data_IF_628640508457
#
_entry.id   IF_628640508457
#
_cell.length_a   1.000
_cell.length_b   1.000
_cell.length_c   1.000
_cell.angle_alpha   90.00
_cell.angle_beta   90.00
_cell.angle_gamma   90.00
#
_symmetry.space_group_name_H-M   'P 1'
#
loop_
_entity.id
_entity.type
_entity.pdbx_description
1 polymer ?
#
# COMPACT_ATOMS: atom_id res chain seq x y z
N UNK A 1 24.37 9.28 15.72
CA UNK A 1 23.44 10.30 15.25
C UNK A 1 23.14 10.14 13.79
N UNK A 2 22.27 8.90 13.01
CA UNK A 2 21.61 9.23 11.66
C UNK A 2 20.94 10.39 11.58
N UNK A 3 20.94 11.13 10.56
CA UNK A 3 20.44 12.02 10.07
C UNK A 3 19.08 11.43 9.75
N UNK A 4 18.05 11.75 10.71
CA UNK A 4 16.31 11.67 10.79
C UNK A 4 16.05 12.64 9.49
N UNK A 5 16.49 12.08 7.84
CA UNK A 5 15.71 12.89 6.75
C UNK A 5 14.50 12.86 6.37
N UNK A 6 13.20 13.65 6.63
CA UNK A 6 12.39 13.36 5.23
C UNK A 6 12.54 12.55 3.70
N UNK A 7 12.21 11.99 3.71
CA UNK A 7 12.32 11.71 1.89
C UNK A 7 10.91 11.49 1.24
N UNK A 8 10.96 12.01 0.58
CA UNK A 8 9.77 12.49 -0.68
C UNK A 8 9.44 11.07 -1.13
N UNK A 9 7.90 10.70 -1.17
CA UNK A 9 7.56 9.61 -2.14
C UNK A 9 8.23 9.56 -3.42
N UNK A 10 7.58 10.94 -3.95
CA UNK A 10 8.51 10.86 -5.06
C UNK A 10 7.98 9.89 -6.62
N UNK A 11 6.35 9.72 -6.61
CA UNK A 11 6.09 8.58 -7.52
C UNK A 11 5.32 9.33 -8.85
N UNK A 12 5.45 10.07 -9.40
CA UNK A 12 4.19 10.92 -10.54
C UNK A 12 5.03 10.57 -11.47
N UNK A 13 3.86 9.76 -12.22
CA UNK A 13 4.04 8.84 -13.53
C UNK A 13 4.53 9.82 -14.52
N UNK A 14 3.97 10.80 -15.22
CA UNK A 14 4.03 11.70 -15.99
C UNK A 14 5.71 12.39 -15.31
N UNK A 15 6.31 13.09 -14.56
CA UNK A 15 7.25 13.50 -14.40
C UNK A 15 8.44 12.20 -14.08
N UNK A 16 8.17 11.41 -13.83
CA UNK A 16 9.15 9.80 -14.48
C UNK A 16 9.66 9.77 -15.52
N UNK A 17 8.27 9.96 -16.39
CA UNK A 17 8.40 9.70 -17.82
C UNK A 17 9.26 10.50 -18.57
N UNK A 18 9.04 12.08 -18.05
CA UNK A 18 10.19 13.36 -18.37
C UNK A 18 11.22 13.41 -17.87
N UNK A 19 11.44 12.24 -17.15
CA UNK A 19 12.75 12.26 -16.19
C UNK A 19 13.42 13.94 -15.20
N UNK A 20 11.72 14.25 -14.88
CA UNK A 20 11.73 15.81 -14.02
C UNK A 20 10.91 15.44 -12.80
N UNK A 21 11.21 13.85 -12.05
CA UNK A 21 10.27 14.01 -10.97
C UNK A 21 11.62 14.26 -9.75
N UNK A 22 11.65 15.13 -8.67
CA UNK A 22 12.03 14.84 -7.46
C UNK A 22 12.68 13.48 -7.17
N UNK A 23 13.90 13.64 -6.39
CA UNK A 23 14.21 12.57 -6.27
C UNK A 23 13.28 12.53 -4.56
N UNK A 24 13.39 10.90 -4.18
CA UNK A 24 12.52 10.01 -3.41
C UNK A 24 12.22 8.76 -3.35
N UNK A 25 11.16 8.35 -2.87
CA UNK A 25 11.71 6.56 -2.70
C UNK A 25 10.99 6.40 -3.84
N UNK A 26 10.10 6.69 -4.74
CA UNK A 26 9.45 6.66 -5.77
C UNK A 26 10.31 6.35 -7.03
N UNK A 27 11.16 7.31 -7.24
CA UNK A 27 12.05 7.45 -8.38
C UNK A 27 13.58 6.68 -8.07
N UNK A 28 13.46 6.76 -6.76
CA UNK A 28 14.86 5.49 -6.39
C UNK A 28 14.21 4.09 -6.84
N UNK A 29 13.07 3.33 -6.49
CA UNK A 29 12.59 2.53 -7.16
C UNK A 29 12.04 2.38 -8.94
N UNK A 30 12.06 3.24 -9.39
CA UNK A 30 12.19 3.55 -11.24
C UNK A 30 13.42 3.23 -11.05
N UNK A 31 14.60 4.12 -10.69
CA UNK A 31 15.93 3.42 -10.87
C UNK A 31 16.46 2.22 -10.97
N UNK A 32 15.91 1.65 -9.79
CA UNK A 32 16.02 0.13 -9.99
C UNK A 32 15.45 -1.03 -11.28
N UNK A 33 14.54 -0.51 -11.30
CA UNK A 33 13.63 -0.96 -12.26
C UNK A 33 13.05 -0.09 -12.89
N UNK A 34 13.03 0.49 -14.46
CA UNK A 34 12.66 1.37 -15.00
C UNK A 34 11.15 1.62 -15.79
N UNK A 35 10.25 0.69 -14.79
CA UNK A 35 8.62 0.41 -15.00
C UNK A 35 8.12 1.66 -13.87
N UNK A 36 6.77 2.59 -14.47
CA UNK A 36 6.35 3.50 -13.65
C UNK A 36 5.13 2.58 -12.38
N UNK A 37 4.94 1.09 -12.75
CA UNK A 37 4.09 0.34 -11.88
C UNK A 37 4.88 0.40 -10.15
N UNK A 38 6.77 -0.05 -11.01
CA UNK A 38 7.43 -0.18 -9.93
C UNK A 38 7.66 1.12 -8.54
N UNK A 39 7.98 2.17 -9.37
CA UNK A 39 7.67 3.74 -8.78
C UNK A 39 6.68 3.57 -8.27
N UNK A 40 5.27 3.06 -8.54
CA UNK A 40 3.83 3.52 -8.21
C UNK A 40 4.23 2.20 -6.59
N UNK A 41 4.43 1.38 -6.57
CA UNK A 41 4.75 0.87 -5.38
C UNK A 41 5.32 1.25 -3.98
N UNK A 42 5.90 2.08 -4.34
CA UNK A 42 6.57 3.37 -3.26
C UNK A 42 5.77 3.78 -2.40
N UNK A 43 4.00 3.94 -2.82
CA UNK A 43 2.99 4.02 -2.08
C UNK A 43 2.49 2.80 -1.29
N UNK A 44 2.79 1.60 -1.69
CA UNK A 44 2.04 0.60 -1.01
C UNK A 44 3.33 0.45 0.10
N UNK A 45 4.38 0.27 -0.54
CA UNK A 45 5.79 0.11 0.40
C UNK A 45 5.40 1.36 1.95
N UNK A 46 5.48 2.34 1.95
CA UNK A 46 5.23 3.56 2.66
C UNK A 46 4.01 2.89 3.62
N UNK A 47 2.56 3.11 3.00
CA UNK A 47 1.74 2.29 3.50
C UNK A 47 2.00 0.91 5.07
N UNK A 48 2.59 -0.14 3.97
CA UNK A 48 3.55 -1.20 5.25
C UNK A 48 4.07 -0.56 5.98
N UNK A 49 5.14 0.06 5.79
CA UNK A 49 6.29 0.43 6.72
C UNK A 49 5.98 1.25 7.76
N UNK A 50 4.59 2.05 7.29
CA UNK A 50 4.27 3.42 8.58
C UNK A 50 3.61 2.07 9.45
N UNK A 51 2.62 1.57 8.88
CA UNK A 51 1.79 0.29 10.00
C UNK A 51 2.68 -0.35 10.60
N UNK A 52 3.55 -0.82 10.12
CA UNK A 52 4.67 -1.96 10.44
C UNK A 52 5.88 -0.85 11.63
N UNK A 53 5.81 0.78 11.95
CA UNK A 53 6.12 1.42 12.71
C UNK A 53 7.55 1.83 12.41
N UNK A 54 7.92 1.14 11.13
CA UNK A 54 9.10 1.57 10.54
C UNK A 54 9.51 3.20 9.97
N UNK A 55 8.46 3.09 9.53
CA UNK A 55 8.41 4.93 9.27
C UNK A 55 7.57 5.79 9.13
N UNK A 56 7.74 6.89 9.92
CA UNK A 56 6.49 7.90 9.96
C UNK A 56 6.03 8.43 8.96
N UNK A 57 4.80 8.88 8.47
CA UNK A 57 4.71 9.90 7.50
C UNK A 57 4.57 11.59 7.80
N UNK A 58 4.38 12.17 7.02
CA UNK A 58 4.06 14.11 7.76
C UNK A 58 2.16 14.24 7.37
N UNK A 59 1.78 13.17 7.08
CA UNK A 59 0.29 13.18 7.28
C UNK A 59 -0.10 14.66 6.17
N UNK A 60 0.46 14.75 5.31
CA UNK A 60 0.07 15.69 4.16
C UNK A 60 -0.86 14.13 2.94
N UNK A 61 -1.20 14.52 2.22
CA UNK A 61 -2.13 13.98 1.10
C UNK A 61 -1.75 14.52 -0.22
N UNK A 62 -0.49 15.50 -0.51
CA UNK A 62 0.24 16.41 -1.42
C UNK A 62 1.48 16.33 -0.72
N UNK A 63 2.55 15.78 -1.42
CA UNK A 63 4.07 16.22 -0.89
C UNK A 63 4.19 15.17 -0.09
N UNK A 64 3.94 13.45 -0.31
CA UNK A 64 3.81 13.11 0.78
C UNK A 64 5.28 12.59 0.88
N UNK A 65 6.03 12.77 2.90
CA UNK A 65 7.20 12.25 2.65
C UNK A 65 6.95 11.44 4.10
N UNK A 66 8.41 10.57 4.36
CA UNK A 66 8.38 9.76 5.10
C UNK A 66 9.79 10.08 5.88
N UNK A 67 9.75 9.81 7.03
CA UNK A 67 11.11 9.54 7.76
C UNK A 67 11.06 8.18 8.80
N UNK A 68 12.24 7.67 8.65
CA UNK A 68 12.77 6.56 9.22
C UNK A 68 13.01 6.15 10.70
N UNK A 69 11.85 5.65 11.45
CA UNK A 69 11.64 5.69 12.78
C UNK A 69 13.02 4.53 13.14
N UNK A 70 12.70 3.05 12.91
CA UNK A 70 13.52 1.89 13.10
C UNK A 70 14.40 1.40 11.98
N UNK A 71 15.08 1.39 12.41
CA UNK A 71 16.43 0.25 11.70
C UNK A 71 16.27 -1.13 11.82
N UNK A 72 15.41 -1.54 12.16
CA UNK A 72 14.62 -2.97 12.68
C UNK A 72 13.70 -2.91 11.58
N UNK A 73 13.79 -2.71 10.56
CA UNK A 73 12.60 -3.02 9.02
C UNK A 73 12.50 -4.04 9.39
N UNK A 74 13.18 -5.00 9.28
CA UNK A 74 12.81 -6.63 8.95
C UNK A 74 11.86 -6.96 10.09
N UNK A 75 12.18 -6.80 11.45
CA UNK A 75 11.25 -7.77 11.97
C UNK A 75 10.08 -7.19 12.35
N UNK A 76 9.99 -5.96 12.29
CA UNK A 76 8.86 -4.83 12.54
C UNK A 76 7.97 -5.29 11.55
N UNK A 77 8.36 -5.46 9.86
CA UNK A 77 7.29 -5.69 9.11
C UNK A 77 7.02 -7.16 9.07
N UNK A 78 8.29 -8.38 9.24
CA UNK A 78 7.56 -9.58 9.72
C UNK A 78 6.44 -10.02 11.03
N UNK A 79 6.54 -8.77 12.35
CA UNK A 79 5.81 -8.61 12.92
C UNK A 79 4.31 -8.13 12.98
N UNK A 80 4.18 -7.29 11.65
CA UNK A 80 3.14 -6.30 11.37
C UNK A 80 2.16 -7.53 10.62
N UNK A 81 3.06 -7.79 9.77
CA UNK A 81 2.41 -9.49 8.77
C UNK A 81 2.38 -10.70 9.64
N UNK A 82 2.61 -11.25 10.71
CA UNK A 82 1.96 -12.29 11.90
C UNK A 82 0.96 -11.23 12.09
N UNK A 83 0.75 -9.88 12.87
CA UNK A 83 -0.40 -9.61 13.58
C UNK A 83 -1.22 -9.35 12.16
N UNK A 84 -1.37 -9.31 11.24
CA UNK A 84 -2.40 -8.80 9.92
C UNK A 84 -3.20 -10.31 9.94
N UNK A 85 -2.34 -11.43 9.99
CA UNK A 85 -2.77 -12.80 10.03
C UNK A 85 -3.81 -13.17 10.80
N UNK A 86 -3.38 -12.79 12.17
CA UNK A 86 -3.72 -13.27 13.37
C UNK A 86 -4.92 -12.65 13.42
N UNK A 87 -5.54 -11.78 13.10
CA UNK A 87 -6.57 -10.63 12.97
C UNK A 87 -7.87 -11.54 11.76
N UNK A 88 -8.27 -12.40 12.38
CA UNK A 88 -9.49 -13.17 11.36
C UNK A 88 -10.39 -12.34 11.05
N UNK A 89 -10.05 -11.72 10.26
CA UNK A 89 -10.88 -11.62 8.80
C UNK A 89 -10.54 -10.28 7.83
N UNK A 90 -10.26 -10.71 6.65
CA UNK A 90 -9.58 -10.11 5.88
C UNK A 90 -10.52 -8.58 5.79
N UNK A 91 -11.89 -8.41 5.93
CA UNK A 91 -12.39 -7.33 6.55
C UNK A 91 -12.19 -6.71 7.26
N UNK A 92 -11.61 -6.61 8.24
CA UNK A 92 -10.61 -5.83 9.29
C UNK A 92 -10.25 -5.15 8.54
N UNK A 93 -8.84 -5.69 7.96
CA UNK A 93 -8.23 -4.87 7.04
C UNK A 93 -8.34 -3.97 6.24
N UNK A 94 -9.55 -4.20 4.94
CA UNK A 94 -9.54 -3.49 4.58
C UNK A 94 -10.41 -2.49 5.19
N UNK A 95 -11.23 -2.95 6.36
CA UNK A 95 -12.16 -1.62 7.03
C UNK A 95 -11.23 -0.42 7.62
N UNK A 96 -9.50 -1.25 8.34
CA UNK A 96 -8.85 0.17 8.59
C UNK A 96 -8.65 0.60 7.22
N UNK A 97 -8.44 0.20 6.45
CA UNK A 97 -7.89 0.78 5.07
C UNK A 97 -8.69 1.83 4.07
N UNK A 98 -9.95 1.73 5.17
CA UNK A 98 -11.28 2.47 4.50
C UNK A 98 -11.28 3.37 5.47
N UNK A 99 -11.25 3.52 6.66
CA UNK A 99 -11.52 4.11 7.32
C UNK A 99 -10.78 5.43 7.19
N UNK A 100 -9.21 4.91 7.17
CA UNK A 100 -8.57 6.50 5.84
C UNK A 100 -9.49 7.53 5.02
N UNK A 101 -10.42 6.80 4.71
CA UNK A 101 -11.01 7.52 3.52
C UNK A 101 -12.53 8.07 4.34
N UNK A 102 -12.89 8.29 5.51
CA UNK A 102 -14.26 8.45 5.64
C UNK A 102 -14.22 9.59 6.80
N UNK A 103 -12.73 9.96 7.33
CA UNK A 103 -12.61 11.31 7.78
C UNK A 103 -12.62 12.27 7.16
N UNK A 104 -13.19 12.54 5.69
CA UNK A 104 -12.58 13.59 4.53
C UNK A 104 -13.86 13.69 4.02
N UNK A 105 -15.22 12.87 4.06
CA UNK A 105 -16.34 13.12 3.36
C UNK A 105 -17.32 14.19 3.98
N UNK A 106 -16.26 15.15 4.77
CA UNK A 106 -17.54 16.11 5.17
C UNK A 106 -17.80 17.55 4.52
N UNK A 107 -16.71 17.61 3.08
CA UNK A 107 -16.72 18.29 2.42
C UNK A 107 -16.42 18.16 1.10
N UNK A 108 -17.56 17.23 0.44
CA UNK A 108 -18.33 17.74 -1.38
C UNK A 108 -19.36 16.51 -1.67
N UNK A 109 -20.26 17.72 -1.69
CA UNK A 109 -21.57 17.48 -2.25
C UNK A 109 -21.15 17.50 -4.11
N UNK A 110 -21.87 16.57 -4.71
CA UNK A 110 -22.71 16.45 -5.85
C UNK A 110 -21.96 16.36 -7.25
N UNK A 111 -22.58 15.50 -8.29
CA UNK A 111 -22.23 14.98 -9.39
C UNK A 111 -21.56 14.11 -9.69
N UNK A 112 -21.82 12.45 -9.56
CA UNK A 112 -22.72 12.31 -11.15
C UNK A 112 -23.65 10.74 -10.47
N UNK A 113 -24.91 10.09 -10.54
CA UNK A 113 -25.32 9.45 -10.66
C UNK A 113 -24.98 9.14 -12.22
N UNK A 114 -25.03 7.62 -12.88
CA UNK A 114 -25.60 6.10 -12.06
C UNK A 114 -25.15 5.56 -13.15
N UNK A 115 -25.50 4.29 -12.61
CA UNK A 115 -25.71 2.71 -13.56
C UNK A 115 -25.18 1.69 -12.58
N UNK A 116 -26.49 0.95 -12.65
CA UNK A 116 -26.88 -0.92 -11.93
C UNK A 116 -26.42 -1.11 -12.44
N UNK A 117 -25.77 -2.72 -11.80
CA UNK A 117 -25.70 -3.65 -12.21
C UNK A 117 -25.33 -4.60 -11.35
N UNK A 118 -26.27 -5.25 -10.62
CA UNK A 118 -26.78 -6.13 -9.33
C UNK A 118 -26.51 -7.94 -10.11
N UNK A 119 -25.77 -8.62 -9.45
CA UNK A 119 -25.98 -9.97 -8.70
C UNK A 119 -24.72 -10.76 -9.75
N UNK A 120 -23.77 -11.32 -9.62
CA UNK A 120 -23.76 -12.66 -9.77
C UNK A 120 -22.20 -13.42 -8.67
N UNK A 121 -22.52 -13.30 -7.92
CA UNK A 121 -21.49 -13.11 -6.66
C UNK A 121 -21.80 -14.75 -5.61
N UNK A 122 -22.26 -15.97 -6.08
CA UNK A 122 -22.39 -16.91 -5.36
C UNK A 122 -22.03 -17.93 -6.13
N UNK A 123 -21.13 -17.93 -7.23
CA UNK A 123 -20.57 -19.34 -7.59
C UNK A 123 -19.06 -19.38 -7.86
N UNK A 124 -18.50 -18.77 -7.39
CA UNK A 124 -16.70 -18.46 -7.88
C UNK A 124 -16.13 -18.49 -6.54
N UNK A 125 -16.53 -18.08 -5.21
CA UNK A 125 -15.73 -18.16 -4.24
C UNK A 125 -15.15 -19.43 -3.88
N UNK A 126 -16.26 -20.59 -4.32
CA UNK A 126 -15.24 -21.93 -3.96
C UNK A 126 -14.49 -22.36 -4.78
N UNK A 127 -14.85 -22.23 -6.25
CA UNK A 127 -13.13 -22.50 -6.59
C UNK A 127 -11.81 -21.50 -6.53
N UNK A 128 -11.96 -20.40 -5.97
CA UNK A 128 -11.05 -18.94 -5.46
C UNK A 128 -10.26 -19.93 -4.74
N UNK A 129 -11.22 -20.65 -3.64
CA UNK A 129 -10.56 -21.05 -2.26
C UNK A 129 -9.73 -22.62 -2.63
N UNK A 130 -10.47 -23.57 -3.40
CA UNK A 130 -10.00 -24.48 -3.78
C UNK A 130 -8.23 -24.15 -4.47
N UNK A 131 -8.16 -23.29 -5.39
CA UNK A 131 -7.27 -23.05 -6.47
C UNK A 131 -5.99 -22.05 -5.11
N UNK A 132 -6.16 -21.59 -4.08
CA UNK A 132 -5.39 -20.93 -3.11
C UNK A 132 -5.28 -22.28 -2.20
N UNK A 133 -5.45 -23.37 -1.69
CA UNK A 133 -5.23 -24.19 -1.08
C UNK A 133 -4.44 -24.97 -1.93
N UNK A 134 -4.55 -25.04 -3.34
CA UNK A 134 -3.22 -25.57 -4.15
C UNK A 134 -1.97 -25.04 -4.29
N UNK A 135 -2.35 -23.73 -4.59
CA UNK A 135 -1.06 -23.11 -4.65
C UNK A 135 0.05 -22.92 -3.59
N UNK A 136 -0.82 -22.68 -2.25
CA UNK A 136 -0.10 -22.55 -0.65
C UNK A 136 0.76 -23.94 -0.92
N UNK A 137 -0.07 -24.80 -0.67
CA UNK A 137 0.54 -26.49 -0.90
C UNK A 137 1.59 -26.60 -1.58
N UNK A 138 1.99 -26.02 -3.06
CA UNK A 138 2.85 -26.13 -3.52
C UNK A 138 3.86 -25.83 -3.35
N UNK A 139 3.86 -24.37 -2.46
CA UNK A 139 5.22 -23.86 -2.22
C UNK A 139 5.40 -23.66 -0.83
N UNK A 140 4.82 -24.75 -0.10
CA UNK A 140 6.05 -24.97 1.16
C UNK A 140 6.01 -26.81 1.20
N UNK A 141 6.15 -27.12 0.16
CA UNK A 141 6.91 -28.32 -0.45
C UNK A 141 8.18 -28.17 -0.89
N UNK A 142 9.17 -28.33 0.19
CA UNK A 142 11.00 -28.36 -0.14
C UNK A 142 11.46 -27.87 -1.39
#
# INVERSE_FOLDING_TARGET
MQDREWKALANNAAKLYTGTEKDGIGKFLYKLHPEVSYAQLSSHLGAIFYQAGVWEWNKEKRGMEFLLLSENWKEKTIEYYRDSLNFGSETAFFDNFMEFKEEDKTNKRQKQQSQKGQIETFRGIDKVREIEQMKLSAFFRD
#
